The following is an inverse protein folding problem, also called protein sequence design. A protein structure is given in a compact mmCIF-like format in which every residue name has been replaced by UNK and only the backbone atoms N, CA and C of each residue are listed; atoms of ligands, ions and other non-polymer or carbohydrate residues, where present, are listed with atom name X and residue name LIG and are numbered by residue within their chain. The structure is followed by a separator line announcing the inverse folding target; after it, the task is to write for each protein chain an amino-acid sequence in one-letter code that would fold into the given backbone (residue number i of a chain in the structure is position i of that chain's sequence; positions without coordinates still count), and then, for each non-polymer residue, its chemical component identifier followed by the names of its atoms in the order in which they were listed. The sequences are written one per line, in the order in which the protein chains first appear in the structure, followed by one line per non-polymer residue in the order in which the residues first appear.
data_IF_168260903057
#
_entry.id   IF_168260903057
#
_cell.length_a   1.000
_cell.length_b   1.000
_cell.length_c   1.000
_cell.angle_alpha   90.00
_cell.angle_beta   90.00
_cell.angle_gamma   90.00
#
_symmetry.space_group_name_H-M   'P 1'
#
loop_
_entity.id
_entity.type
_entity.pdbx_description
1 polymer ?
#
# COMPACT_ATOMS: atom_id res chain seq x y z
N UNK A 1 -1.66 13.19 -9.09
CA UNK A 1 -3.26 14.17 -9.25
C UNK A 1 -4.06 14.04 -10.62
N UNK A 2 -3.50 13.10 -11.53
CA UNK A 2 -4.52 12.25 -12.68
C UNK A 2 -5.32 11.53 -12.09
N UNK A 3 -5.43 10.82 -10.88
CA UNK A 3 -6.24 9.87 -10.48
C UNK A 3 -6.87 10.31 -9.60
N UNK A 4 -7.13 11.76 -8.97
CA UNK A 4 -7.61 12.20 -8.11
C UNK A 4 -8.97 12.42 -8.28
N UNK A 5 -9.16 13.06 -10.35
CA UNK A 5 -10.34 13.44 -10.63
C UNK A 5 -10.94 12.07 -11.01
N UNK A 6 -10.61 10.80 -11.35
CA UNK A 6 -11.90 9.76 -11.79
C UNK A 6 -12.01 9.35 -10.37
N UNK A 7 -11.25 9.50 -9.38
CA UNK A 7 -11.14 8.98 -7.71
C UNK A 7 -12.44 9.71 -7.56
N UNK A 8 -12.67 11.14 -7.76
CA UNK A 8 -13.55 12.10 -7.12
C UNK A 8 -15.49 11.97 -7.61
N UNK A 9 -14.78 11.66 -9.42
CA UNK A 9 -16.29 11.06 -10.21
C UNK A 9 -16.87 10.40 -9.53
N UNK A 10 -15.94 9.28 -9.45
CA UNK A 10 -16.56 7.79 -9.19
C UNK A 10 -17.17 8.01 -7.29
N UNK A 11 -16.59 8.94 -6.72
CA UNK A 11 -16.69 8.92 -5.37
C UNK A 11 -17.92 9.74 -5.18
N UNK A 12 -18.65 10.42 -6.03
CA UNK A 12 -19.33 11.76 -5.50
C UNK A 12 -20.71 11.06 -6.07
N UNK A 13 -21.14 9.67 -6.73
CA UNK A 13 -21.95 8.98 -6.93
C UNK A 13 -22.29 7.60 -5.58
N UNK A 14 -21.77 7.63 -4.95
CA UNK A 14 -21.20 6.70 -4.08
C UNK A 14 -21.65 7.85 -2.38
N UNK A 15 -21.24 9.07 -2.98
CA UNK A 15 -21.63 10.15 -1.58
C UNK A 15 -23.27 10.67 -1.57
N UNK A 16 -23.69 10.94 -2.61
CA UNK A 16 -24.25 11.60 -3.38
C UNK A 16 -25.67 10.31 -2.67
N UNK A 17 -25.38 9.29 -3.42
CA UNK A 17 -26.46 8.04 -3.93
C UNK A 17 -26.40 7.09 -2.69
N UNK A 18 -25.57 6.90 -1.76
CA UNK A 18 -25.27 5.78 -0.64
C UNK A 18 -25.50 4.84 -1.69
N UNK A 19 -25.37 4.43 -2.81
CA UNK A 19 -24.86 3.51 -3.55
C UNK A 19 -23.57 2.47 -3.69
N UNK A 20 -23.31 1.30 -3.51
CA UNK A 20 -21.94 0.96 -4.04
C UNK A 20 -21.46 0.45 -5.05
N UNK A 21 -20.53 0.45 -5.28
CA UNK A 21 -19.94 0.08 -7.05
C UNK A 21 -20.83 -0.67 -7.65
N UNK A 22 -21.41 -2.11 -7.10
CA UNK A 22 -21.95 -3.18 -8.10
C UNK A 22 -23.19 -2.34 -8.82
N UNK A 23 -23.53 -1.51 -7.68
CA UNK A 23 -25.30 -0.57 -8.31
C UNK A 23 -24.41 0.12 -9.11
N UNK A 24 -23.56 1.20 -9.41
CA UNK A 24 -23.23 2.10 -10.23
C UNK A 24 -22.43 1.53 -11.37
N UNK A 25 -22.04 -0.23 -11.57
CA UNK A 25 -21.80 -0.68 -12.90
C UNK A 25 -22.82 -1.24 -13.83
N UNK A 26 -24.17 -1.70 -12.80
CA UNK A 26 -25.05 -1.94 -13.29
C UNK A 26 -25.65 -0.94 -14.32
N UNK A 27 -25.89 0.40 -14.00
CA UNK A 27 -26.10 1.98 -14.97
C UNK A 27 -25.08 2.24 -16.14
N UNK A 28 -24.23 1.65 -15.75
CA UNK A 28 -22.80 1.41 -17.19
C UNK A 28 -23.00 0.60 -18.29
N UNK A 29 -22.97 -0.99 -17.81
CA UNK A 29 -22.60 -2.57 -18.16
C UNK A 29 -24.23 -3.27 -18.29
N UNK A 30 -25.02 -2.41 -17.60
CA UNK A 30 -26.59 -3.49 -17.83
C UNK A 30 -26.13 -4.73 -16.50
N UNK A 31 -27.35 -5.45 -16.77
CA UNK A 31 -27.74 -6.33 -15.97
C UNK A 31 -26.68 -7.66 -15.48
N UNK A 32 -27.05 -8.20 -16.61
CA UNK A 32 -25.99 -8.99 -16.99
C UNK A 32 -24.23 -9.27 -17.59
N UNK A 33 -23.85 -7.86 -18.14
CA UNK A 33 -22.59 -7.82 -18.58
C UNK A 33 -22.06 -7.05 -17.15
N UNK A 34 -22.23 -6.30 -15.68
CA UNK A 34 -22.23 -5.92 -14.81
C UNK A 34 -21.25 -6.80 -13.77
N UNK A 35 -22.02 -8.34 -14.00
CA UNK A 35 -21.39 -9.36 -13.35
C UNK A 35 -20.18 -9.77 -13.58
N UNK A 36 -19.52 -9.78 -15.14
CA UNK A 36 -18.39 -9.83 -16.15
C UNK A 36 -17.49 -8.53 -14.95
N UNK A 37 -17.57 -7.45 -15.46
CA UNK A 37 -17.24 -6.31 -14.11
C UNK A 37 -17.27 -6.55 -12.71
N UNK A 38 -17.60 -6.87 -12.15
CA UNK A 38 -17.88 -7.88 -10.56
C UNK A 38 -16.39 -8.55 -10.65
N UNK A 39 -16.76 -9.61 -11.51
CA UNK A 39 -15.60 -10.93 -11.75
C UNK A 39 -14.33 -10.31 -11.74
N UNK A 40 -13.97 -9.40 -12.72
CA UNK A 40 -12.73 -8.74 -12.85
C UNK A 40 -12.64 -7.83 -11.70
N UNK A 41 -13.28 -7.29 -11.19
CA UNK A 41 -12.83 -6.00 -9.78
C UNK A 41 -12.13 -7.43 -8.82
N UNK A 42 -13.30 -8.58 -8.63
CA UNK A 42 -12.62 -9.27 -7.35
C UNK A 42 -11.89 -10.44 -7.46
N UNK A 43 -11.32 -10.36 -8.80
CA UNK A 43 -9.84 -11.31 -9.03
C UNK A 43 -8.79 -10.15 -9.27
N UNK A 44 -9.06 -8.91 -9.43
CA UNK A 44 -7.51 -7.62 -9.18
C UNK A 44 -7.37 -7.48 -8.10
N UNK A 45 -8.65 -7.53 -6.90
CA UNK A 45 -8.79 -7.51 -5.34
C UNK A 45 -7.81 -8.61 -5.21
N UNK A 46 -7.96 -9.39 -5.78
CA UNK A 46 -7.55 -11.17 -4.57
C UNK A 46 -6.19 -11.10 -5.02
N UNK A 47 -5.60 -10.77 -6.21
CA UNK A 47 -4.46 -10.40 -6.72
C UNK A 47 -3.36 -9.47 -5.76
N UNK A 48 -4.35 -8.14 -5.12
CA UNK A 48 -3.51 -6.82 -5.01
C UNK A 48 -3.66 -7.39 -3.22
N UNK A 49 -4.60 -8.48 -2.63
CA UNK A 49 -4.65 -8.92 -1.15
C UNK A 49 -3.46 -10.13 -0.86
N UNK A 50 -3.02 -10.86 -2.25
CA UNK A 50 -1.88 -11.70 -2.22
C UNK A 50 -0.66 -10.81 -2.05
N UNK A 51 -0.33 -9.55 -2.97
CA UNK A 51 0.76 -8.94 -3.29
C UNK A 51 0.71 -8.22 -1.53
N UNK A 52 -0.05 -7.34 -1.19
CA UNK A 52 0.02 -6.37 0.29
C UNK A 52 0.05 -7.55 1.52
N UNK A 53 -0.23 -9.15 1.56
CA UNK A 53 0.12 -9.79 2.28
C UNK A 53 1.65 -10.75 2.30
N UNK A 54 2.26 -10.50 1.03
CA UNK A 54 3.77 -11.05 0.96
C UNK A 54 4.48 -10.00 1.40
N UNK A 55 4.27 -8.36 1.11
CA UNK A 55 4.72 -7.15 1.24
C UNK A 55 4.31 -6.89 2.86
N UNK A 56 3.24 -7.39 3.49
CA UNK A 56 3.70 -7.11 4.73
C UNK A 56 4.14 -8.22 5.42
N UNK A 57 4.54 -9.54 4.90
CA UNK A 57 5.53 -10.39 5.38
C UNK A 57 6.95 -10.36 5.79
N UNK A 58 7.18 -9.35 4.37
CA UNK A 58 8.42 -8.85 4.35
C UNK A 58 9.28 -8.46 5.29
N UNK A 59 8.26 -7.31 5.83
CA UNK A 59 7.91 -5.88 6.89
C UNK A 59 8.15 -7.31 8.08
N UNK A 60 6.97 -8.24 8.40
CA UNK A 60 7.48 -9.14 9.50
C UNK A 60 7.96 -9.85 9.73
N UNK A 61 9.07 -10.30 8.93
CA UNK A 61 10.66 -10.69 9.14
C UNK A 61 11.32 -10.02 9.86
N UNK A 62 11.31 -8.56 9.17
CA UNK A 62 12.65 -7.44 9.60
C UNK A 62 12.37 -7.42 10.87
N UNK A 63 10.38 -7.20 11.42
CA UNK A 63 10.56 -7.45 12.70
C UNK A 63 10.60 -8.27 13.57
N UNK A 64 11.13 -9.42 13.69
CA UNK A 64 11.08 -10.80 13.76
C UNK A 64 12.63 -10.37 14.01
N UNK A 65 13.68 -10.63 13.08
CA UNK A 65 15.09 -10.38 12.89
C UNK A 65 15.53 -9.16 13.78
N UNK A 66 14.70 -8.10 14.06
CA UNK A 66 15.14 -7.26 14.98
C UNK A 66 15.07 -7.63 16.12
N UNK A 67 14.24 -8.17 16.66
CA UNK A 67 13.77 -8.71 18.24
C UNK A 67 15.08 -9.78 18.44
N UNK A 68 15.02 -10.76 17.61
CA UNK A 68 15.83 -11.95 17.72
C UNK A 68 16.56 -12.02 16.47
N UNK A 69 17.84 -11.66 16.53
CA UNK A 69 18.80 -11.85 15.67
C UNK A 69 18.90 -13.27 15.03
N UNK A 70 19.07 -14.30 15.70
CA UNK A 70 19.11 -15.67 15.45
C UNK A 70 18.21 -16.06 14.85
N UNK A 71 17.22 -15.57 14.32
CA UNK A 71 16.21 -16.07 13.27
C UNK A 71 16.64 -16.14 11.79
N UNK A 72 17.58 -15.26 11.46
CA UNK A 72 18.35 -15.48 10.42
C UNK A 72 19.73 -16.95 10.48
N UNK A 73 19.97 -16.95 11.32
CA UNK A 73 20.51 -18.39 11.36
C UNK A 73 20.24 -20.06 11.27
N UNK A 74 18.66 -19.62 11.30
CA UNK A 74 17.99 -21.01 11.30
C UNK A 74 17.94 -21.70 9.28
N UNK A 75 18.36 -22.48 9.88
CA UNK A 75 18.64 -23.52 8.19
C UNK A 75 17.48 -23.40 6.97
N UNK A 76 17.29 -23.03 5.89
CA UNK A 76 16.44 -23.59 5.38
C UNK A 76 16.03 -24.96 5.00
N UNK A 77 14.71 -25.19 5.13
CA UNK A 77 13.99 -26.73 4.97
C UNK A 77 13.38 -26.78 3.80
N UNK A 78 13.39 -25.53 3.14
CA UNK A 78 12.61 -25.66 1.69
C UNK A 78 13.52 -25.85 0.71
N UNK A 79 13.61 -26.94 0.19
CA UNK A 79 13.92 -26.74 -1.61
C UNK A 79 13.76 -25.33 -1.98
N UNK A 80 15.06 -24.92 -3.12
CA UNK A 80 14.92 -23.64 -3.78
C UNK A 80 13.96 -23.70 -5.21
N UNK A 81 13.34 -24.32 -5.18
CA UNK A 81 12.17 -24.04 -6.38
C UNK A 81 11.22 -23.75 -5.74
N UNK A 82 11.08 -23.76 -4.52
CA UNK A 82 9.82 -22.70 -3.49
C UNK A 82 9.80 -21.24 -3.60
N UNK A 83 11.04 -20.49 -4.14
CA UNK A 83 10.96 -19.55 -4.14
C UNK A 83 11.17 -18.33 -2.69
N UNK A 84 10.61 -19.44 -1.81
CA UNK A 84 10.45 -18.83 -0.44
C UNK A 84 11.74 -19.49 0.66
N UNK A 85 12.62 -18.46 1.73
CA UNK A 85 12.75 -19.17 2.89
C UNK A 85 12.00 -19.76 3.70
N UNK A 86 12.57 -20.72 4.86
CA UNK A 86 12.01 -20.94 6.13
C UNK A 86 11.39 -20.14 7.02
N UNK A 87 12.25 -19.40 6.97
CA UNK A 87 11.88 -17.77 7.64
C UNK A 87 10.88 -16.82 7.31
N UNK A 88 11.01 -16.61 6.12
CA UNK A 88 9.86 -15.91 5.45
C UNK A 88 8.36 -16.59 5.38
N UNK A 89 8.42 -17.71 5.87
CA UNK A 89 7.23 -18.60 5.12
C UNK A 89 7.02 -18.45 6.92
N UNK A 90 7.48 -18.64 8.29
CA UNK A 90 7.24 -18.20 9.43
C UNK A 90 7.17 -16.86 9.32
N UNK A 91 7.56 -15.91 8.90
CA UNK A 91 7.06 -14.30 9.19
C UNK A 91 5.12 -13.86 8.44
N UNK A 92 5.37 -14.98 7.69
CA UNK A 92 4.60 -15.01 6.57
C UNK A 92 3.24 -15.46 7.21
N UNK A 93 3.12 -16.64 8.06
CA UNK A 93 2.17 -17.05 8.99
C UNK A 93 1.93 -16.57 10.18
N UNK A 94 3.01 -15.82 11.06
CA UNK A 94 2.63 -14.58 12.36
C UNK A 94 1.73 -13.60 11.28
N UNK A 95 2.13 -13.16 10.38
CA UNK A 95 1.65 -11.89 9.65
C UNK A 95 -0.23 -12.43 9.45
N UNK A 96 -0.36 -13.73 8.92
CA UNK A 96 -1.57 -13.82 8.25
C UNK A 96 -2.53 -14.12 9.99
N UNK A 97 -1.65 -14.76 10.78
CA UNK A 97 -2.25 -14.66 12.22
C UNK A 97 -2.50 -13.39 12.71
N UNK A 98 -1.70 -12.50 12.82
CA UNK A 98 -1.62 -11.18 13.28
C UNK A 98 -3.36 -10.30 12.54
N UNK A 99 -3.10 -10.42 11.14
CA UNK A 99 -3.85 -10.07 9.83
C UNK A 99 -5.37 -10.69 10.50
N UNK A 100 -5.89 -12.09 10.83
CA UNK A 100 -6.76 -12.51 10.95
C UNK A 100 -7.94 -12.10 11.66
N UNK A 101 -7.75 -11.59 13.16
CA UNK A 101 -8.29 -10.88 13.81
C UNK A 101 -8.93 -9.60 13.79
N UNK A 102 -8.16 -8.81 13.28
CA UNK A 102 -8.43 -7.45 12.50
C UNK A 102 -9.63 -7.72 11.15
N UNK A 103 -9.52 -8.63 10.59
CA UNK A 103 -10.23 -8.57 8.89
C UNK A 103 -11.51 -9.27 9.43
N UNK A 104 -11.65 -9.95 10.46
CA UNK A 104 -12.71 -10.37 11.45
C UNK A 104 -13.54 -9.43 12.46
N UNK A 105 -13.02 -7.88 12.05
CA UNK A 105 -13.14 -6.79 12.92
C UNK A 105 -14.28 -5.72 12.00
N UNK A 106 -15.48 -5.77 12.31
CA UNK A 106 -16.21 -4.90 11.50
C UNK A 106 -15.60 -3.46 10.92
N UNK A 107 -15.67 -2.73 9.88
CA UNK A 107 -15.19 -1.65 9.25
C UNK A 107 -15.66 -0.27 10.14
N UNK A 108 -16.73 -0.60 10.97
CA UNK A 108 -17.17 0.47 11.52
C UNK A 108 -16.28 1.01 12.64
N UNK A 109 -15.89 -0.31 12.95
CA UNK A 109 -14.60 -0.17 14.49
C UNK A 109 -13.33 0.51 14.43
N UNK A 110 -12.69 0.03 13.02
CA UNK A 110 -11.44 0.29 12.37
C UNK A 110 -10.89 1.84 12.39
N UNK A 111 -11.89 2.42 12.82
CA UNK A 111 -12.14 3.80 12.31
C UNK A 111 -10.78 4.36 13.18
N UNK A 112 -10.11 3.94 14.14
CA UNK A 112 -9.24 4.21 15.09
C UNK A 112 -8.48 3.77 14.94
N UNK A 113 -7.71 2.50 14.08
CA UNK A 113 -6.69 1.77 13.30
C UNK A 113 -6.42 2.71 12.35
N UNK A 114 -7.25 3.31 11.48
CA UNK A 114 -7.02 3.84 10.25
C UNK A 114 -6.57 5.10 10.55
N UNK A 115 -6.82 6.06 11.99
CA UNK A 115 -6.34 7.37 12.02
C UNK A 115 -5.29 6.88 12.74
N UNK A 116 -4.85 5.86 13.71
CA UNK A 116 -3.26 5.31 14.38
C UNK A 116 -2.65 5.23 12.83
N UNK A 117 -2.79 4.58 11.38
CA UNK A 117 -2.43 4.51 10.65
C UNK A 117 -1.74 6.08 10.21
N UNK A 118 -2.63 6.94 9.56
CA UNK A 118 -2.69 8.05 9.41
C UNK A 118 -1.35 8.86 10.38
N UNK A 119 -1.45 8.74 11.29
CA UNK A 119 -0.37 9.22 12.35
C UNK A 119 0.72 8.56 12.07
N UNK A 120 0.88 7.44 11.94
CA UNK A 120 2.57 7.02 12.25
C UNK A 120 3.36 6.83 11.49
N UNK A 121 2.54 6.67 10.09
CA UNK A 121 3.17 6.10 8.64
C UNK A 121 4.34 7.75 8.41
N UNK A 122 3.26 8.99 8.42
CA UNK A 122 3.94 10.22 8.08
C UNK A 122 5.22 10.84 8.63
N UNK A 123 4.91 9.82 10.54
CA UNK A 123 6.15 10.31 11.62
C UNK A 123 7.16 9.45 11.09
N UNK A 124 7.07 8.19 10.82
CA UNK A 124 8.14 7.02 10.52
C UNK A 124 9.06 7.83 9.25
N UNK A 125 7.89 7.75 8.23
CA UNK A 125 8.84 7.85 6.82
C UNK A 125 9.43 9.34 7.17
N UNK A 126 9.11 10.51 7.94
CA UNK A 126 10.00 11.68 8.07
C UNK A 126 11.47 11.27 8.95
N UNK A 127 11.28 10.44 10.20
CA UNK A 127 12.31 10.16 10.57
C UNK A 127 13.03 9.22 10.20
N UNK A 128 12.62 8.20 8.83
CA UNK A 128 13.94 7.98 8.16
C UNK A 128 14.51 8.66 7.15
N UNK A 129 13.51 9.99 6.40
CA UNK A 129 14.70 10.48 5.98
C UNK A 129 15.11 11.36 6.76
N UNK A 130 15.25 11.73 8.14
CA UNK A 130 16.29 12.39 8.93
C UNK A 130 17.49 11.70 9.00
N UNK A 131 16.83 10.26 8.96
CA UNK A 131 18.23 9.10 9.50
C UNK A 131 19.00 8.84 8.15
N UNK A 132 18.60 8.66 7.38
CA UNK A 132 19.11 9.20 5.79
C UNK A 132 20.08 10.48 5.80
N UNK A 133 19.45 10.88 5.99
CA UNK A 133 19.97 12.15 5.14
C UNK A 133 21.57 13.23 6.64
N UNK A 134 21.27 12.50 7.59
CA UNK A 134 22.33 12.29 8.39
C UNK A 134 22.95 11.26 8.50
N UNK A 135 22.88 10.34 7.68
CA UNK A 135 23.99 8.93 7.50
C UNK A 135 24.76 9.48 6.17
N UNK A 136 23.89 10.14 5.06
CA UNK A 136 24.45 10.69 3.96
C UNK A 136 25.20 12.38 3.35
N UNK A 137 25.51 12.77 4.89
CA UNK A 137 25.93 13.80 5.28
C UNK A 137 25.50 15.39 4.57
N UNK A 138 24.41 15.07 3.74
CA UNK A 138 23.44 16.20 3.22
C UNK A 138 22.38 15.19 1.79
N UNK A 139 22.03 16.38 1.57
CA UNK A 139 21.16 16.33 0.44
C UNK A 139 21.47 16.87 -1.26
N UNK A 140 22.63 17.27 -1.20
CA UNK A 140 23.42 18.13 -2.27
C UNK A 140 23.38 17.64 -3.23
N UNK A 141 23.93 16.53 -3.14
CA UNK A 141 24.02 15.36 -4.84
C UNK A 141 22.90 14.95 -5.04
N UNK A 142 21.56 15.10 -4.26
CA UNK A 142 20.67 14.69 -5.24
C UNK A 142 19.78 16.07 -6.35
N UNK A 143 20.17 17.02 -5.89
CA UNK A 143 19.72 18.15 -6.86
C UNK A 143 20.12 18.38 -8.07
N UNK A 144 21.65 18.13 -8.16
CA UNK A 144 22.84 18.09 -8.85
C UNK A 144 22.54 16.72 -10.38
N UNK A 145 21.50 16.23 -10.18
CA UNK A 145 21.59 14.93 -10.80
C UNK A 145 21.82 15.40 -12.49
N UNK A 146 22.12 15.23 -13.27
CA UNK A 146 21.97 15.57 -14.71
C UNK A 146 20.83 14.55 -15.29
N UNK A 147 20.34 14.76 -16.13
CA UNK A 147 19.20 14.29 -17.21
C UNK A 147 20.11 13.27 -17.94
N UNK A 148 20.11 12.02 -17.76
CA UNK A 148 20.77 11.00 -18.33
C UNK A 148 19.71 10.96 -20.11
N UNK A 149 18.86 11.23 -20.51
CA UNK A 149 18.55 11.34 -21.70
C UNK A 149 17.45 12.07 -21.93
N UNK A 150 17.40 12.37 -23.55
CA UNK A 150 16.93 13.75 -24.17
C UNK A 150 16.50 13.44 -25.35
N UNK A 151 15.04 14.30 -25.68
CA UNK A 151 14.36 14.28 -26.80
C UNK A 151 13.54 13.61 -26.46
N UNK A 152 12.98 12.42 -27.67
CA UNK A 152 11.51 11.78 -27.81
C UNK A 152 12.01 10.27 -26.58
N UNK A 153 13.02 10.49 -26.01
CA UNK A 153 12.93 9.06 -24.91
C UNK A 153 12.61 9.51 -23.92
N UNK A 154 13.17 10.71 -23.37
CA UNK A 154 12.61 11.58 -22.45
C UNK A 154 11.13 11.74 -22.19
N UNK A 155 10.10 12.05 -23.19
CA UNK A 155 8.81 12.53 -23.25
C UNK A 155 8.76 10.92 -23.21
N UNK A 156 9.01 9.76 -23.88
CA UNK A 156 8.18 8.36 -24.05
C UNK A 156 8.26 7.87 -22.09
N UNK A 157 9.30 8.27 -21.62
CA UNK A 157 9.99 7.97 -20.27
C UNK A 157 8.79 8.90 -18.96
N UNK A 158 8.51 9.97 -19.80
CA UNK A 158 7.73 10.69 -18.95
C UNK A 158 6.16 9.56 -18.85
N UNK A 159 6.06 9.36 -20.43
CA UNK A 159 4.33 9.62 -20.57
C UNK A 159 4.07 7.69 -20.03
N UNK A 160 5.64 7.07 -19.76
CA UNK A 160 5.21 5.49 -19.19
C UNK A 160 5.24 5.60 -17.62
N UNK A 161 5.82 6.82 -16.96
CA UNK A 161 5.66 6.85 -15.85
C UNK A 161 4.39 7.19 -15.37
N UNK A 162 3.56 8.19 -16.49
CA UNK A 162 2.14 8.61 -15.74
C UNK A 162 1.22 7.79 -15.89
N UNK A 163 1.29 6.74 -17.40
CA UNK A 163 0.21 5.10 -17.32
C UNK A 163 0.52 4.54 -16.02
N UNK A 164 1.66 4.32 -15.30
CA UNK A 164 2.06 3.41 -14.77
C UNK A 164 1.26 4.01 -12.99
N UNK A 165 1.47 4.82 -12.88
CA UNK A 165 0.76 5.49 -12.03
C UNK A 165 -0.50 5.62 -12.04
N UNK A 166 -1.10 6.08 -13.17
CA UNK A 166 -2.99 5.82 -13.59
C UNK A 166 -2.85 4.48 -13.38
N UNK A 167 -2.11 3.34 -13.62
CA UNK A 167 -2.60 1.66 -14.01
C UNK A 167 -2.65 1.19 -12.33
N UNK A 168 -1.79 1.67 -11.43
CA UNK A 168 -2.19 1.45 -10.17
C UNK A 168 -2.99 1.94 -9.38
N UNK A 169 -3.53 3.00 -9.57
CA UNK A 169 -4.33 3.69 -8.77
C UNK A 169 -6.28 3.43 -9.49
N UNK A 170 -6.11 3.25 -10.34
CA UNK A 170 -7.47 2.43 -11.52
C UNK A 170 -8.16 1.71 -10.25
N UNK A 171 -8.01 0.63 -9.91
CA UNK A 171 -8.62 -0.42 -9.11
C UNK A 171 -9.00 0.52 -7.95
N UNK A 172 -8.57 1.42 -7.07
CA UNK A 172 -9.01 2.21 -6.05
C UNK A 172 -9.87 3.32 -6.54
N UNK A 173 -9.97 3.38 -7.69
CA UNK A 173 -10.63 4.77 -8.75
C UNK A 173 -12.17 4.14 -9.03
N UNK A 174 -12.27 2.70 -9.37
CA UNK A 174 -13.41 2.35 -9.41
C UNK A 174 -14.03 1.82 -7.73
N UNK A 175 -13.24 1.55 -7.03
CA UNK A 175 -13.41 0.65 -5.67
C UNK A 175 -14.07 1.69 -4.52
N UNK A 176 -14.01 3.44 -5.05
CA UNK A 176 -14.31 4.42 -4.00
C UNK A 176 -16.09 4.54 -3.70
N UNK A 177 -16.48 3.96 -4.45
CA UNK A 177 -18.34 4.20 -4.36
C UNK A 177 -18.37 3.28 -2.89
N UNK A 178 -17.80 2.28 -2.78
CA UNK A 178 -17.96 1.12 -2.02
C UNK A 178 -17.53 1.98 -0.64
N UNK A 179 -16.76 2.87 -0.23
CA UNK A 179 -16.54 3.68 1.04
C UNK A 179 -16.96 5.28 0.81
N UNK A 180 -17.30 5.61 -0.12
CA UNK A 180 -17.88 6.91 -0.07
C UNK A 180 -19.41 6.93 0.45
N UNK A 181 -20.27 5.87 -0.09
CA UNK A 181 -21.74 5.51 0.27
C UNK A 181 -22.09 5.64 1.69
N UNK A 182 -21.23 5.82 3.00
CA UNK A 182 -20.84 5.44 3.93
C UNK A 182 -20.57 6.48 4.88
N UNK A 183 -20.16 8.02 3.77
CA UNK A 183 -20.00 9.52 4.24
C UNK A 183 -21.33 10.01 5.05
N UNK A 184 -20.95 10.35 5.68
CA UNK A 184 -22.52 11.63 6.31
C UNK A 184 -22.79 13.31 5.21
N UNK A 185 -21.49 13.80 4.78
CA UNK A 185 -21.66 14.46 3.62
C UNK A 185 -20.73 14.58 2.71
N UNK A 186 -21.20 15.20 1.77
CA UNK A 186 -20.62 15.07 -0.12
C UNK A 186 -19.28 16.09 0.12
N UNK A 187 -19.16 17.21 1.38
CA UNK A 187 -18.23 18.05 1.40
C UNK A 187 -16.77 16.59 1.87
N UNK A 188 -16.66 15.88 2.27
CA UNK A 188 -15.52 15.10 2.66
C UNK A 188 -14.94 14.76 1.27
N UNK A 189 -16.00 15.03 0.10
CA UNK A 189 -14.91 14.14 -1.44
C UNK A 189 -13.90 15.83 -1.53
N UNK A 190 -14.53 16.88 -1.27
CA UNK A 190 -13.45 17.80 -1.77
C UNK A 190 -11.93 17.90 -0.65
N UNK A 191 -12.09 17.37 0.16
CA UNK A 191 -11.62 17.30 1.07
C UNK A 191 -10.19 16.49 1.04
N UNK A 192 -10.90 14.90 -0.07
CA UNK A 192 -9.87 14.01 -0.15
C UNK A 192 -9.47 14.42 -1.50
N UNK A 193 -10.22 15.02 -2.70
CA UNK A 193 -9.52 15.71 -4.07
C UNK A 193 -8.12 16.54 -3.61
N UNK A 194 -7.84 17.23 -2.01
CA UNK A 194 -7.18 17.75 -1.66
C UNK A 194 -5.58 17.32 -1.42
N UNK A 195 -6.34 16.59 -0.06
CA UNK A 195 -4.79 15.56 0.60
C UNK A 195 -4.49 14.87 -0.29
N UNK A 196 -5.22 14.18 -0.56
CA UNK A 196 -4.76 12.83 -1.51
C UNK A 196 -3.42 13.14 -2.41
N UNK A 197 -3.89 14.35 -3.49
CA UNK A 197 -2.24 14.71 -4.30
C UNK A 197 -1.41 15.12 -3.23
N UNK A 198 -1.60 15.71 -2.26
CA UNK A 198 -0.71 16.58 -1.61
C UNK A 198 0.00 15.22 -0.36
N UNK A 199 -0.27 14.40 -0.09
CA UNK A 199 0.26 13.24 1.02
C UNK A 199 0.71 12.29 -0.28
N UNK A 200 0.44 12.29 -1.22
CA UNK A 200 0.93 11.85 -2.41
C UNK A 200 2.40 11.44 -2.98
N UNK A 201 2.75 12.96 -2.75
CA UNK A 201 3.53 14.16 -3.01
C UNK A 201 4.82 13.72 -2.00
N UNK A 202 4.08 14.17 -1.08
CA UNK A 202 5.06 14.32 0.10
C UNK A 202 6.00 12.91 0.38
N UNK A 203 4.93 11.45 0.26
CA UNK A 203 5.22 10.70 0.52
C UNK A 203 6.33 10.01 -0.73
N UNK A 204 6.20 10.56 -2.09
CA UNK A 204 6.70 10.40 -2.58
C UNK A 204 8.40 11.05 -2.34
N UNK A 205 8.22 12.67 -2.11
CA UNK A 205 9.26 12.81 -2.46
C UNK A 205 10.48 12.47 -1.08
N UNK A 206 10.11 11.71 -0.07
CA UNK A 206 10.28 11.27 1.29
C UNK A 206 11.35 9.67 0.54
N UNK A 207 10.14 9.33 -0.63
CA UNK A 207 11.17 8.03 -0.72
C UNK A 207 12.28 8.62 -2.02
N UNK A 208 12.11 9.67 -2.91
CA UNK A 208 13.35 9.90 -3.44
C UNK A 208 14.69 10.32 -2.69
N UNK A 209 14.52 10.94 -1.57
CA UNK A 209 14.71 11.31 -0.83
C UNK A 209 16.04 10.40 -0.19
N UNK A 210 15.17 9.45 0.74
CA UNK A 210 15.71 8.04 0.90
C UNK A 210 16.61 7.19 0.01
N UNK A 211 16.40 7.26 -0.94
CA UNK A 211 16.75 6.34 -1.59
C UNK A 211 18.10 6.91 -2.33
N UNK A 212 18.14 8.22 -2.61
CA UNK A 212 19.19 8.88 -3.69
C UNK A 212 20.02 9.23 -2.46
N UNK A 213 19.84 9.26 -0.89
CA UNK A 213 20.51 9.19 0.54
C UNK A 213 21.17 7.47 0.64
N UNK A 214 20.89 6.83 -0.09
CA UNK A 214 21.03 5.14 0.15
C UNK A 214 22.16 5.17 -0.85
N UNK A 215 21.91 5.43 -2.03
CA UNK A 215 23.36 5.12 -3.11
C UNK A 215 24.44 5.81 -2.37
N UNK A 216 24.15 7.11 -1.90
CA UNK A 216 25.44 8.10 -1.01
C UNK A 216 25.87 7.15 -0.18
N UNK A 217 25.46 6.54 0.88
CA UNK A 217 25.56 5.55 1.94
C UNK A 217 26.30 4.62 2.04
N UNK A 218 25.37 3.56 0.40
CA UNK A 218 25.81 2.38 0.65
C UNK A 218 26.06 2.01 -1.01
N UNK A 219 25.88 2.75 -1.67
CA UNK A 219 26.71 2.83 -3.18
C UNK A 219 25.28 2.27 -3.94
N UNK A 220 24.39 1.69 -3.46
CA UNK A 220 23.29 1.39 -4.54
C UNK A 220 21.93 2.53 -4.02
N UNK A 221 21.15 2.19 -5.32
CA UNK A 221 19.79 2.96 -5.36
C UNK A 221 18.99 1.60 -4.57
N UNK A 222 18.59 1.67 -3.14
CA UNK A 222 17.88 1.18 -2.42
C UNK A 222 16.27 1.26 -2.37
N UNK A 223 15.25 1.54 -3.00
CA UNK A 223 14.14 1.89 -3.26
C UNK A 223 13.28 1.15 -1.88
N UNK A 224 13.44 0.47 -1.48
CA UNK A 224 12.92 -0.41 -0.56
C UNK A 224 12.75 0.29 0.92
N UNK A 225 11.98 0.37 1.89
CA UNK A 225 12.34 0.72 2.89
C UNK A 225 12.37 -0.16 3.96
N UNK A 226 12.05 -1.49 3.44
CA UNK A 226 12.37 -2.37 4.50
C UNK A 226 13.95 -3.34 4.46
N UNK A 227 14.44 -3.27 2.93
CA UNK A 227 15.70 -3.52 2.49
C UNK A 227 16.59 -2.08 3.01
N UNK A 228 16.00 -1.14 3.37
CA UNK A 228 16.87 -0.01 3.76
C UNK A 228 17.17 -0.08 5.56
N UNK A 229 16.30 -0.56 5.51
CA UNK A 229 16.21 -1.18 7.14
C UNK A 229 17.05 -2.37 7.65
N UNK A 230 17.05 -3.17 6.41
CA UNK A 230 18.07 -4.19 6.59
C UNK A 230 19.65 -3.67 6.81
N UNK A 231 19.70 -2.84 6.21
CA UNK A 231 21.14 -2.31 6.31
C UNK A 231 21.43 -1.58 7.68
N UNK A 232 20.63 -1.43 8.63
CA UNK A 232 20.50 -0.67 10.14
C UNK A 232 20.83 -1.58 11.06
N UNK A 233 22.52 -1.76 11.29
CA UNK A 233 23.27 -2.37 12.20
C UNK A 233 23.03 -2.06 13.64
N UNK A 234 23.30 -3.00 14.87
CA UNK A 234 24.18 -1.86 16.12
C UNK A 234 22.48 -2.20 16.82
N UNK A 235 22.48 -1.60 18.01
CA UNK A 235 21.56 -1.51 18.94
C UNK A 235 20.42 -0.63 18.64
N UNK A 236 20.68 0.78 18.38
CA UNK A 236 19.93 1.97 17.37
C UNK A 236 19.55 1.73 16.48
N UNK A 237 20.09 0.73 15.20
CA UNK A 237 19.74 0.23 14.36
C UNK A 237 18.77 -0.58 13.58
N UNK A 238 18.71 -1.28 14.99
CA UNK A 238 17.87 -2.70 15.42
C UNK A 238 16.16 -2.01 15.38
N UNK A 239 16.37 -1.06 16.49
CA UNK A 239 15.23 -0.49 17.14
C UNK A 239 14.73 -0.06 16.24
N UNK A 240 15.61 1.16 15.23
CA UNK A 240 15.36 1.91 14.13
C UNK A 240 14.32 1.16 12.95
N UNK A 241 15.08 -0.27 12.83
CA UNK A 241 14.69 -1.23 11.99
C UNK A 241 13.16 -1.92 12.19
N UNK A 242 13.42 -2.15 13.67
CA UNK A 242 11.71 -2.61 14.23
C UNK A 242 10.72 -1.51 13.68
N UNK A 243 10.86 -0.41 14.44
CA UNK A 243 9.75 1.13 13.83
C UNK A 243 9.21 0.87 12.72
N UNK A 244 10.22 0.84 11.65
CA UNK A 244 10.36 1.07 10.64
C UNK A 244 9.41 -0.33 9.94
N UNK A 245 9.76 -1.21 9.80
CA UNK A 245 8.68 -2.55 9.67
C UNK A 245 7.54 -2.65 10.37
N UNK A 246 7.16 -2.20 11.49
CA UNK A 246 6.33 -1.97 12.30
C UNK A 246 5.45 -1.56 11.41
N UNK A 247 5.65 -0.32 11.39
CA UNK A 247 5.14 0.92 10.86
C UNK A 247 4.30 0.07 9.35
N UNK A 248 5.04 -0.55 8.70
CA UNK A 248 4.82 -0.90 7.18
C UNK A 248 3.79 -2.08 7.37
N UNK A 249 3.88 -2.88 8.65
CA UNK A 249 3.05 -3.92 8.69
C UNK A 249 1.68 -3.54 9.13
N UNK A 250 1.79 -2.41 10.06
CA UNK A 250 0.38 -1.77 10.16
C UNK A 250 0.00 -0.91 8.90
N UNK A 251 0.92 -0.30 8.27
CA UNK A 251 0.57 0.14 6.54
C UNK A 251 -0.19 -0.36 6.23
N UNK A 252 0.37 -1.66 6.17
CA UNK A 252 -0.04 -2.92 4.66
C UNK A 252 -1.02 -3.58 5.26
N UNK A 253 -1.56 -3.84 6.48
CA UNK A 253 -2.62 -4.43 6.59
C UNK A 253 -3.61 -3.56 6.45
N UNK A 254 -3.71 -2.22 7.12
CA UNK A 254 -4.33 -1.14 6.80
C UNK A 254 -5.16 -0.61 5.35
N UNK A 255 -4.42 -0.91 4.24
CA UNK A 255 -4.30 -1.21 2.68
C UNK A 255 -5.07 -1.91 2.46
N UNK A 256 -4.90 -2.85 2.36
CA UNK A 256 -5.17 -4.64 2.02
C UNK A 256 -6.81 -4.38 2.72
N UNK A 257 -6.70 -3.94 3.85
CA UNK A 257 -8.14 -3.98 4.21
C UNK A 257 -9.31 -2.72 3.69
N UNK A 258 -8.66 -1.89 3.33
CA UNK A 258 -9.61 -0.41 2.77
C UNK A 258 -9.14 -0.84 1.48
N UNK A 259 -8.53 -1.42 0.40
CA UNK A 259 -8.26 -1.37 -1.08
C UNK A 259 -9.05 -2.64 -1.54
N UNK A 260 -8.52 -3.73 -1.25
CA UNK A 260 -9.26 -5.03 -1.57
C UNK A 260 -9.71 -5.92 -0.83
N UNK A 261 -9.74 -6.39 0.11
CA UNK A 261 -10.57 -6.83 1.29
C UNK A 261 -12.36 -7.18 0.95
N UNK A 262 -12.76 -5.51 1.63
CA UNK A 262 -14.08 -4.99 1.80
C UNK A 262 -14.28 -4.74 0.55
N UNK A 263 -13.90 -4.79 -0.65
CA UNK A 263 -14.28 -4.58 -2.15
C UNK A 263 -14.62 -6.27 -2.63
N UNK A 264 -13.48 -6.78 -2.59
CA UNK A 264 -13.74 -8.25 -2.59
C UNK A 264 -15.23 -8.71 -2.18
N UNK A 265 -15.07 -8.29 -0.44
CA UNK A 265 -15.82 -9.11 0.25
C UNK A 265 -17.55 -8.65 -0.41
N UNK A 266 -17.91 -7.38 -0.86
CA UNK A 266 -18.96 -6.96 -1.51
C UNK A 266 -19.07 -7.40 -2.77
N UNK A 267 -18.19 -8.02 -3.58
CA UNK A 267 -18.26 -8.49 -4.78
C UNK A 267 -18.90 -10.10 -4.32
N UNK A 268 -18.55 -10.75 -3.47
CA UNK A 268 -18.73 -11.81 -3.34
C UNK A 268 -20.37 -12.57 -2.52
N UNK A 269 -20.42 -11.38 -2.11
CA UNK A 269 -22.24 -10.84 -1.54
C UNK A 269 -22.77 -10.79 -2.43
N UNK A 270 -22.72 -10.14 -3.32
CA UNK A 270 -23.48 -9.71 -4.63
C UNK A 270 -23.34 -10.94 -5.51
N UNK A 271 -22.65 -12.14 -5.59
CA UNK A 271 -22.46 -13.01 -6.53
C UNK A 271 -23.42 -13.71 -6.26
N UNK A 272 -22.99 -14.41 -4.81
CA UNK A 272 -23.63 -15.63 -3.92
C UNK A 272 -23.91 -15.11 -2.46
N UNK A 273 -25.22 -14.40 -3.01
CA UNK A 273 -26.06 -13.58 -1.68
C UNK A 273 -26.73 -14.44 -0.69
N UNK A 274 -27.24 -15.73 -1.04
CA UNK A 274 -27.41 -16.91 -0.40
C UNK A 274 -26.50 -17.59 0.57
N UNK A 275 -25.11 -17.45 0.07
CA UNK A 275 -23.95 -18.51 1.01
C UNK A 275 -22.91 -18.28 1.45
N UNK A 276 -23.36 -16.44 1.22
CA UNK A 276 -21.82 -16.02 1.85
C UNK A 276 -22.10 -14.86 2.43
N UNK A 277 -21.74 -14.32 3.89
CA UNK A 277 -22.20 -13.26 4.77
C UNK A 277 -21.04 -12.19 4.59
N UNK A 278 -20.59 -11.65 5.06
CA UNK A 278 -20.01 -10.12 5.02
C UNK A 278 -18.45 -10.77 5.92
N UNK A 279 -18.96 -11.63 6.55
CA UNK A 279 -17.59 -11.93 7.42
C UNK A 279 -17.27 -13.41 6.85
#
# INVERSE_FOLDING_TARGET
MVDAIPLMLNGAIGAHYHIPYLIVARASFGYYLSRFAVVTRMATALFWHAIQSWTGSTAMFQIIRAIWPRFLSIPNRLPESAGITSNELIAHFVLFCVQIPILLTPPHKLKYFFAFKTLIVPVVSVATVVVMVRKAGGVDDIWNQEYTTSGSARSWIILNNFSSQCGGWATMATNIPDFTRYMHSSRGLYWQALFLPVINLLMSMFGVISTSCAKVVYGEYIWSPLELAAQWDGPGGRCGAFFVSFCWVVAQIGTNLSASIISCSNDLISLFQKHINMR
#
